data_IF_905852220064
#
_entry.id   IF_905852220064
#
_cell.length_a   1.000
_cell.length_b   1.000
_cell.length_c   1.000
_cell.angle_alpha   90.00
_cell.angle_beta   90.00
_cell.angle_gamma   90.00
#
_symmetry.space_group_name_H-M   'P 1'
#
loop_
_entity.id
_entity.type
_entity.pdbx_description
1 polymer ?
#
# COMPACT_ATOMS: atom_id res chain seq x y z
N UNK A 1 -21.03 -18.47 5.00
CA UNK A 1 -19.38 -18.04 5.39
C UNK A 1 -19.28 -17.03 6.39
N UNK A 2 -18.58 -17.10 7.43
CA UNK A 2 -17.92 -15.66 7.71
C UNK A 2 -17.86 -14.68 7.21
N UNK A 3 -18.49 -13.51 7.73
CA UNK A 3 -17.76 -12.08 7.06
C UNK A 3 -16.63 -11.90 7.88
N UNK A 4 -15.18 -11.91 7.39
CA UNK A 4 -13.59 -11.51 7.51
C UNK A 4 -13.77 -10.49 7.97
N UNK A 5 -13.59 -9.60 9.02
CA UNK A 5 -12.95 -8.45 9.66
C UNK A 5 -12.46 -7.82 8.69
N UNK A 6 -11.76 -6.77 8.04
CA UNK A 6 -10.64 -6.03 8.10
C UNK A 6 -9.46 -6.57 8.40
N UNK A 7 -9.37 -6.96 9.78
CA UNK A 7 -8.32 -7.01 10.90
C UNK A 7 -8.10 -8.57 10.84
N UNK A 8 -8.90 -9.45 10.53
CA UNK A 8 -8.74 -10.48 10.33
C UNK A 8 -7.57 -11.54 9.72
N UNK A 9 -6.62 -11.60 10.01
CA UNK A 9 -4.91 -12.04 9.39
C UNK A 9 -5.54 -13.49 8.12
N UNK A 10 -4.48 -13.10 7.29
CA UNK A 10 -5.06 -13.80 5.77
C UNK A 10 -3.50 -14.00 5.33
N UNK A 11 -3.03 -14.67 4.36
CA UNK A 11 -1.85 -14.86 3.58
C UNK A 11 -1.76 -13.33 2.23
N UNK A 12 -0.65 -12.43 2.93
CA UNK A 12 -0.28 -11.56 2.10
C UNK A 12 0.43 -11.45 0.93
N UNK A 13 0.43 -11.08 0.30
CA UNK A 13 1.23 -10.97 -1.20
C UNK A 13 2.76 -10.23 -0.70
N UNK A 14 2.53 -9.28 0.31
CA UNK A 14 3.71 -8.98 1.07
C UNK A 14 4.76 -7.89 0.21
N UNK A 15 4.19 -7.52 -0.95
CA UNK A 15 5.40 -6.77 -2.15
C UNK A 15 4.23 -6.63 -3.61
N UNK A 16 3.28 -6.05 -3.32
CA UNK A 16 2.35 -5.83 -4.38
C UNK A 16 2.49 -4.48 -4.80
N UNK A 17 2.97 -4.55 -6.25
CA UNK A 17 2.74 -2.99 -6.68
C UNK A 17 2.80 -2.97 -8.21
N UNK A 18 3.20 -2.23 -8.59
CA UNK A 18 2.54 -2.37 -10.19
C UNK A 18 3.28 -2.73 -11.53
N UNK A 19 4.61 -3.61 -11.04
CA UNK A 19 5.97 -4.49 -11.36
C UNK A 19 5.41 -6.11 -11.13
N UNK A 20 4.78 -6.12 -10.28
CA UNK A 20 4.41 -7.38 -9.91
C UNK A 20 3.15 -7.70 -10.23
N UNK A 21 2.23 -7.21 -11.06
CA UNK A 21 1.06 -7.15 -11.57
C UNK A 21 1.07 -6.99 -13.31
N UNK A 22 1.13 -8.67 -13.47
CA UNK A 22 1.37 -8.88 -14.88
C UNK A 22 -0.17 -9.03 -15.75
N UNK A 23 0.04 -8.76 -16.78
CA UNK A 23 -1.17 -9.06 -18.03
C UNK A 23 -0.55 -10.54 -18.59
N UNK A 24 -1.80 -11.51 -18.57
CA UNK A 24 -1.33 -13.23 -18.96
C UNK A 24 -2.12 -12.98 -19.91
N UNK A 25 -2.52 -12.09 -20.58
CA UNK A 25 -3.74 -12.10 -21.79
C UNK A 25 -5.13 -12.60 -21.18
N UNK A 26 -5.40 -14.15 -22.42
CA UNK A 26 -6.66 -14.20 -22.03
C UNK A 26 -6.85 -15.31 -20.12
N UNK A 27 -5.92 -14.89 -19.49
CA UNK A 27 -5.62 -15.73 -18.13
C UNK A 27 -6.04 -14.37 -16.88
N UNK A 28 -5.91 -13.04 -17.86
CA UNK A 28 -5.90 -11.94 -16.71
C UNK A 28 -5.14 -11.40 -16.10
N UNK A 29 -5.33 -10.36 -15.37
CA UNK A 29 -3.87 -9.82 -14.60
C UNK A 29 -4.18 -10.89 -13.17
N UNK A 30 -2.34 -10.89 -13.08
CA UNK A 30 -1.82 -12.07 -12.08
C UNK A 30 -0.86 -11.27 -11.37
N UNK A 31 -0.87 -11.44 -9.84
CA UNK A 31 0.46 -11.02 -9.24
C UNK A 31 1.45 -12.07 -8.86
N UNK A 32 2.72 -11.59 -9.02
CA UNK A 32 3.91 -12.39 -9.09
C UNK A 32 4.52 -12.16 -8.18
N UNK A 33 5.86 -12.83 -7.25
CA UNK A 33 6.84 -12.65 -6.76
C UNK A 33 6.50 -12.09 -5.34
N UNK A 34 5.24 -13.15 -4.50
CA UNK A 34 5.09 -13.06 -3.08
C UNK A 34 6.14 -13.06 -2.40
N UNK A 35 6.22 -12.01 -0.78
CA UNK A 35 7.52 -12.44 -0.07
C UNK A 35 6.45 -13.73 0.87
N UNK A 36 4.87 -13.48 0.85
CA UNK A 36 4.49 -14.97 1.59
C UNK A 36 4.23 -14.47 3.05
N UNK A 37 3.58 -13.58 3.34
CA UNK A 37 3.20 -12.71 4.72
C UNK A 37 2.10 -13.21 5.23
N UNK A 38 2.06 -13.61 6.65
CA UNK A 38 0.74 -13.91 7.25
C UNK A 38 0.15 -12.95 8.33
N UNK A 39 -0.91 -12.37 8.01
CA UNK A 39 -1.56 -10.96 8.79
C UNK A 39 -2.64 -10.28 7.78
N UNK A 40 -2.71 -9.12 8.48
CA UNK A 40 -3.87 -8.22 8.40
C UNK A 40 -3.85 -7.72 6.66
N UNK A 41 -5.24 -7.76 6.30
CA UNK A 41 -5.23 -8.14 4.79
C UNK A 41 -5.26 -6.69 4.30
N UNK A 42 -4.99 -5.40 5.13
CA UNK A 42 -5.03 -4.16 4.51
C UNK A 42 -3.91 -4.16 4.42
N UNK A 43 -2.57 -4.47 4.84
CA UNK A 43 -1.29 -4.18 4.26
C UNK A 43 -0.87 -4.39 2.96
N UNK A 44 -1.54 -5.07 2.13
CA UNK A 44 -0.93 -5.68 0.86
C UNK A 44 -1.58 -4.04 0.30
N UNK A 45 -2.28 -3.46 0.52
CA UNK A 45 -3.03 -1.90 -0.28
C UNK A 45 -2.00 -0.80 0.33
N UNK A 46 -0.78 -1.26 1.26
CA UNK A 46 0.44 0.08 1.15
C UNK A 46 1.32 0.58 0.41
N UNK A 47 1.73 -0.82 -0.27
CA UNK A 47 2.87 -0.52 -1.32
C UNK A 47 2.31 0.21 -2.38
N UNK A 48 1.04 0.02 -2.80
CA UNK A 48 0.43 0.40 -4.00
C UNK A 48 0.28 2.49 -3.97
N UNK A 49 0.76 2.81 -3.15
CA UNK A 49 0.79 4.74 -2.83
C UNK A 49 1.68 5.04 -3.18
N UNK A 50 2.83 4.00 -3.40
CA UNK A 50 4.28 4.45 -4.27
C UNK A 50 4.02 4.00 -5.98
N UNK A 51 3.17 3.64 -6.60
CA UNK A 51 3.13 3.48 -7.25
C UNK A 51 2.78 4.47 -8.71
N UNK A 52 3.38 4.29 -10.02
CA UNK A 52 4.20 3.67 -10.82
C UNK A 52 5.57 4.32 -9.93
N UNK A 53 5.77 5.81 -9.65
CA UNK A 53 6.81 5.95 -9.54
C UNK A 53 6.68 7.46 -8.91
N UNK A 54 7.47 7.91 -8.11
CA UNK A 54 7.40 9.03 -7.72
C UNK A 54 6.21 10.83 -8.43
N UNK A 55 6.73 10.92 -8.78
CA UNK A 55 6.17 11.96 -10.10
C UNK A 55 4.40 11.69 -10.25
N UNK A 56 3.98 10.06 -10.32
CA UNK A 56 2.84 10.11 -10.22
C UNK A 56 2.47 9.78 -9.26
N UNK A 57 3.05 9.29 -7.97
CA UNK A 57 2.23 8.98 -6.55
C UNK A 57 2.59 10.96 -5.99
N UNK A 58 3.01 11.77 -6.22
CA UNK A 58 3.04 12.89 -5.53
C UNK A 58 2.29 13.52 -5.83
N UNK A 59 1.35 13.38 -7.05
CA UNK A 59 0.77 14.62 -7.97
C UNK A 59 -0.19 14.93 -6.89
N UNK A 60 -0.45 16.45 -6.69
CA UNK A 60 -1.34 16.84 -5.98
C UNK A 60 -2.84 16.88 -5.90
N UNK A 61 -3.65 16.05 -4.23
CA UNK A 61 -4.65 15.28 -4.37
C UNK A 61 -4.73 14.27 -5.05
N UNK A 62 -4.04 13.49 -5.19
CA UNK A 62 -4.11 12.10 -6.01
C UNK A 62 -3.79 11.32 -4.67
N UNK A 63 -2.68 11.32 -3.77
CA UNK A 63 -2.51 10.67 -2.17
C UNK A 63 -4.30 10.56 -1.94
N UNK A 64 -5.29 11.62 -1.56
CA UNK A 64 -6.13 11.61 -1.14
C UNK A 64 -7.36 10.73 -1.85
N UNK A 65 -7.12 10.87 -3.20
CA UNK A 65 -8.45 10.18 -4.38
C UNK A 65 -7.84 8.71 -4.07
N UNK A 66 -6.62 8.36 -4.13
CA UNK A 66 -6.42 6.71 -3.72
C UNK A 66 -6.70 6.39 -2.72
N UNK A 67 -6.79 7.29 -1.41
CA UNK A 67 -7.08 6.77 0.28
C UNK A 67 -8.85 5.88 -0.65
N UNK A 68 -9.19 7.29 -0.97
CA UNK A 68 -10.95 7.09 -1.14
C UNK A 68 -11.34 5.83 -1.82
N UNK A 69 -10.75 5.54 -3.37
CA UNK A 69 -10.60 4.87 -4.03
C UNK A 69 -10.42 3.58 -3.67
N UNK A 70 -9.34 3.31 -2.77
CA UNK A 70 -9.00 1.78 -2.26
C UNK A 70 -10.46 1.38 -0.97
N UNK A 71 -9.63 2.75 -0.22
CA UNK A 71 -10.96 1.94 1.10
C UNK A 71 -12.55 1.72 0.51
N UNK A 72 -12.69 2.27 -0.15
CA UNK A 72 -13.99 2.05 -1.13
C UNK A 72 -13.95 0.71 -1.92
N UNK A 73 -12.92 0.36 -2.74
CA UNK A 73 -12.96 -0.90 -3.16
C UNK A 73 -12.90 -2.21 -2.17
N UNK A 74 -11.89 -1.32 -1.64
CA UNK A 74 -11.38 -2.86 -0.35
C UNK A 74 -12.25 -3.00 0.72
N UNK A 75 -13.22 -2.25 0.75
CA UNK A 75 -14.22 -1.74 2.22
C UNK A 75 -13.57 -1.92 3.41
N UNK A 76 -12.60 -0.70 3.53
CA UNK A 76 -11.72 -1.03 5.01
C UNK A 76 -12.24 0.62 5.08
N UNK A 77 -11.53 0.68 6.72
CA UNK A 77 -12.08 2.10 6.92
C UNK A 77 -10.65 2.61 6.93
N UNK A 78 -10.94 4.39 6.20
CA UNK A 78 -9.98 5.04 5.75
C UNK A 78 -8.68 4.78 6.97
N UNK A 79 -8.70 4.98 8.34
CA UNK A 79 -8.55 5.03 9.23
C UNK A 79 -7.10 4.07 9.86
N UNK A 80 -7.96 2.99 9.05
CA UNK A 80 -7.19 1.97 9.14
C UNK A 80 -5.60 1.58 8.00
N UNK A 81 -6.17 2.12 6.67
CA UNK A 81 -5.55 2.27 5.66
C UNK A 81 -4.60 3.35 5.85
N UNK A 82 -4.43 4.19 6.54
CA UNK A 82 -4.05 5.17 6.86
C UNK A 82 -2.51 4.99 7.74
N UNK A 83 -3.08 4.09 8.50
CA UNK A 83 -2.09 3.15 9.87
C UNK A 83 -1.21 2.32 8.88
N UNK A 84 -1.97 1.67 8.36
CA UNK A 84 -0.78 0.84 7.56
C UNK A 84 0.14 1.25 6.56
N UNK A 85 -0.81 2.43 5.69
CA UNK A 85 0.32 2.93 4.43
C UNK A 85 1.20 3.88 5.18
N UNK A 86 1.46 4.41 6.64
CA UNK A 86 2.31 4.90 7.30
C UNK A 86 3.43 4.01 8.28
N UNK A 87 2.89 2.84 8.75
CA UNK A 87 4.21 1.84 9.44
C UNK A 87 4.52 0.95 8.04
N UNK A 88 3.83 0.65 6.59
CA UNK A 88 4.66 0.45 5.72
C UNK A 88 5.52 1.31 5.19
N UNK A 89 5.61 2.31 5.14
CA UNK A 89 6.64 3.56 4.52
C UNK A 89 7.46 3.55 5.93
N UNK A 90 7.47 3.25 6.77
CA UNK A 90 8.56 3.56 7.67
C UNK A 90 9.67 1.90 7.47
N UNK A 91 8.54 0.91 7.25
CA UNK A 91 9.15 -0.40 7.19
C UNK A 91 10.21 -0.33 5.85
N UNK A 92 9.40 0.35 4.73
CA UNK A 92 10.25 0.36 3.38
C UNK A 92 11.25 1.45 3.36
N UNK A 93 11.33 2.63 3.94
CA UNK A 93 12.20 3.19 4.26
C UNK A 93 13.57 2.74 4.99
N UNK A 94 13.31 1.95 5.89
CA UNK A 94 14.02 1.46 6.77
C UNK A 94 15.03 0.50 5.91
N UNK A 95 14.56 -0.36 5.05
CA UNK A 95 14.75 -1.24 3.69
C UNK A 95 15.84 -0.70 3.06
N UNK A 96 15.23 0.47 2.49
CA UNK A 96 15.64 1.54 1.47
C UNK A 96 17.25 2.03 2.29
N UNK A 97 17.14 2.82 3.36
CA UNK A 97 18.15 2.97 4.07
C UNK A 97 19.27 2.17 4.43
N UNK A 98 18.89 0.47 4.53
CA UNK A 98 20.13 -0.37 4.35
C UNK A 98 20.95 -0.38 2.99
N UNK A 99 20.13 -0.57 1.87
CA UNK A 99 21.07 -0.03 1.06
C UNK A 99 22.08 0.55 0.78
N UNK A 100 22.50 1.86 1.03
CA UNK A 100 22.61 3.19 1.46
C UNK A 100 22.06 4.40 -0.29
N UNK A 101 20.57 4.15 -0.04
CA UNK A 101 19.65 4.66 -1.32
C UNK A 101 18.69 5.65 -0.36
N UNK A 102 17.99 6.73 -0.72
CA UNK A 102 17.06 7.23 -0.14
C UNK A 102 15.66 7.39 -0.38
N UNK A 103 15.15 6.81 0.93
CA UNK A 103 13.28 6.74 0.75
C UNK A 103 12.57 7.62 0.28
N UNK A 104 13.09 8.53 -0.53
CA UNK A 104 11.79 10.10 -1.00
C UNK A 104 10.66 9.35 -1.12
N UNK A 105 10.18 8.83 -1.68
CA UNK A 105 8.63 8.86 -2.20
C UNK A 105 8.19 8.32 -0.77
N UNK A 106 8.91 6.80 -0.12
CA UNK A 106 8.26 6.43 0.94
C UNK A 106 7.87 7.19 2.14
N UNK A 107 9.20 8.09 1.97
CA UNK A 107 9.04 9.14 3.37
C UNK A 107 7.91 10.17 2.74
N UNK A 108 7.87 10.71 2.18
CA UNK A 108 6.56 11.69 1.56
C UNK A 108 5.50 11.20 1.17
N UNK A 109 5.16 9.67 0.92
CA UNK A 109 4.03 9.08 1.36
C UNK A 109 3.83 8.85 2.82
N UNK A 110 4.65 8.37 3.41
CA UNK A 110 4.46 8.50 5.10
C UNK A 110 3.89 9.79 5.77
N UNK A 111 4.59 10.90 5.21
CA UNK A 111 3.97 12.47 5.77
C UNK A 111 2.49 12.68 5.43
N UNK A 112 2.21 12.32 4.61
CA UNK A 112 0.79 12.26 3.75
C UNK A 112 -0.08 11.55 4.66
N UNK A 113 0.19 10.02 4.63
CA UNK A 113 -0.65 8.87 5.94
C UNK A 113 -0.09 10.02 7.23
N UNK A 114 0.41 10.49 8.08
CA UNK A 114 0.68 10.94 9.00
C UNK A 114 -0.24 12.12 9.30
N UNK A 115 -0.08 12.73 8.60
CA UNK A 115 -1.01 14.40 7.87
C UNK A 115 -2.43 13.90 8.16
N UNK A 116 -2.90 13.01 7.12
CA UNK A 116 -4.01 12.64 6.89
C UNK A 116 -4.58 12.30 8.61
N UNK A 117 -4.18 10.86 9.03
CA UNK A 117 -4.47 10.51 10.55
C UNK A 117 -4.73 11.90 11.52
N UNK A 118 -3.92 13.25 11.32
CA UNK A 118 -4.19 14.13 12.58
C UNK A 118 -5.28 14.62 12.51
N UNK A 119 -5.95 14.28 11.16
CA UNK A 119 -7.18 15.35 10.69
C UNK A 119 -8.57 13.96 10.67
N UNK A 120 -8.16 13.54 11.22
CA UNK A 120 -9.50 12.12 11.42
C UNK A 120 -9.35 12.27 12.62
#
# INVERSE_FOLDING_TARGET
MKHRLPQDPVVLHGDIHHGNVLDFGPRGWLAIDPKGLYGERVFDYANIFCNPDEEAALIPGWFERRIERVARIAEFGRRRLLQWILAWSGLSAAWILETGEMPDIDTEIGRLAAGALKRT
#
